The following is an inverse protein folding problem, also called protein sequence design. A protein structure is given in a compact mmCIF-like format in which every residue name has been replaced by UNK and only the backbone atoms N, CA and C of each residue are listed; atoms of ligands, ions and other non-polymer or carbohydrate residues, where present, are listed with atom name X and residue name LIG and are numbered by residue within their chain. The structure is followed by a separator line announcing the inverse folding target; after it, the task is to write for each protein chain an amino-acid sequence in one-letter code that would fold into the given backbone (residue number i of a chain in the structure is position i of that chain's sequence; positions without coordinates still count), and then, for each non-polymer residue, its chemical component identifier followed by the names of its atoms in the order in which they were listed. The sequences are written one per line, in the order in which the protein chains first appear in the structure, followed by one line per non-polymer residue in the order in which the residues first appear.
data_IF_874803258399
#
_entry.id   IF_874803258399
#
_cell.length_a   1.000
_cell.length_b   1.000
_cell.length_c   1.000
_cell.angle_alpha   90.00
_cell.angle_beta   90.00
_cell.angle_gamma   90.00
#
_symmetry.space_group_name_H-M   'P 1'
#
loop_
_entity.id
_entity.type
_entity.pdbx_description
1 polymer ?
#
# COMPACT_ATOMS: atom_id res chain seq x y z
N UNK A 1 16.65 -32.17 52.71
CA UNK A 1 17.04 -32.46 52.06
C UNK A 1 15.46 -32.49 50.64
N UNK A 2 15.59 -31.61 49.19
CA UNK A 2 16.67 -30.96 48.73
C UNK A 2 16.04 -29.77 48.58
N UNK A 3 16.83 -28.75 48.79
CA UNK A 3 16.31 -27.52 48.23
C UNK A 3 17.21 -26.68 47.86
N UNK A 4 18.17 -26.95 46.52
CA UNK A 4 19.08 -26.40 45.95
C UNK A 4 18.05 -25.36 45.07
N UNK A 5 18.49 -23.84 45.56
CA UNK A 5 18.18 -23.00 44.53
C UNK A 5 19.91 -22.88 43.51
N UNK A 6 19.07 -23.53 42.78
CA UNK A 6 19.85 -23.23 41.28
C UNK A 6 19.67 -21.65 40.71
N UNK A 7 20.50 -20.95 41.03
CA UNK A 7 20.80 -19.46 40.47
C UNK A 7 20.92 -19.55 39.14
N UNK A 8 19.98 -19.66 37.97
CA UNK A 8 20.20 -19.42 37.26
C UNK A 8 20.58 -17.95 36.74
N UNK A 9 21.59 -17.72 36.27
CA UNK A 9 22.44 -15.92 35.38
C UNK A 9 21.43 -16.39 34.16
N UNK A 10 20.58 -15.15 34.51
CA UNK A 10 19.65 -14.22 33.10
C UNK A 10 20.76 -13.44 33.00
N UNK A 11 22.14 -13.57 32.09
CA UNK A 11 23.46 -12.89 31.62
C UNK A 11 23.20 -13.46 30.35
N UNK A 12 22.13 -13.04 29.20
CA UNK A 12 22.52 -12.99 27.85
C UNK A 12 21.24 -11.99 26.99
N UNK A 13 19.91 -11.29 28.17
CA UNK A 13 19.35 -10.54 26.65
C UNK A 13 18.83 -9.27 28.30
N UNK A 14 20.16 -8.54 28.90
CA UNK A 14 20.00 -7.10 29.24
C UNK A 14 19.03 -6.25 27.45
N UNK A 15 18.27 -6.30 28.02
CA UNK A 15 17.10 -5.32 26.82
C UNK A 15 17.70 -4.28 26.36
N UNK A 16 17.99 -4.23 25.35
CA UNK A 16 19.04 -3.09 24.21
C UNK A 16 17.93 -1.44 24.42
N UNK A 17 17.42 -1.56 25.63
CA UNK A 17 16.31 -0.64 25.89
C UNK A 17 16.83 0.39 27.05
N UNK A 18 17.64 1.20 26.56
CA UNK A 18 17.73 2.82 27.53
C UNK A 18 18.57 3.55 27.01
N UNK A 19 19.97 3.13 26.76
CA UNK A 19 21.13 4.08 26.47
C UNK A 19 21.72 4.66 25.63
N UNK A 20 21.69 4.61 24.38
CA UNK A 20 22.43 4.54 23.24
C UNK A 20 21.61 5.51 22.25
N UNK A 21 20.43 6.71 21.81
CA UNK A 21 19.93 7.40 20.72
C UNK A 21 19.55 8.28 21.16
N UNK A 22 20.67 9.12 22.18
CA UNK A 22 19.93 10.48 22.77
C UNK A 22 18.93 11.82 22.04
N UNK A 23 19.44 11.53 21.01
CA UNK A 23 19.17 12.98 20.04
C UNK A 23 17.31 12.27 19.32
N UNK A 24 17.40 11.39 19.02
CA UNK A 24 16.09 10.63 18.10
C UNK A 24 15.02 10.69 18.87
N UNK A 25 15.02 10.47 19.75
CA UNK A 25 14.37 9.90 21.59
C UNK A 25 13.25 11.38 21.89
N UNK A 26 13.78 12.20 22.06
CA UNK A 26 13.79 13.60 22.50
C UNK A 26 12.85 14.35 20.96
N UNK A 27 13.21 14.31 19.85
CA UNK A 27 12.51 14.77 18.36
C UNK A 27 10.94 13.47 18.36
N UNK A 28 11.48 12.19 18.43
CA UNK A 28 10.64 11.54 18.34
C UNK A 28 9.35 11.81 19.32
N UNK A 29 9.84 12.08 20.98
CA UNK A 29 8.60 12.58 21.46
C UNK A 29 8.22 13.82 21.09
N UNK A 30 8.70 14.95 20.58
CA UNK A 30 7.73 15.75 20.47
C UNK A 30 7.18 15.66 18.86
N UNK A 31 7.75 15.49 17.83
CA UNK A 31 6.32 14.30 17.02
C UNK A 31 5.62 13.74 17.13
N UNK A 32 5.26 12.97 18.40
CA UNK A 32 4.19 12.30 18.83
C UNK A 32 3.23 13.37 19.49
N UNK A 33 3.71 14.49 20.25
CA UNK A 33 3.03 15.48 20.70
C UNK A 33 2.33 16.45 19.80
N UNK A 34 2.73 17.00 18.80
CA UNK A 34 2.71 17.32 17.58
C UNK A 34 1.93 16.74 16.70
N UNK A 35 2.02 15.23 16.40
CA UNK A 35 0.96 14.65 16.17
C UNK A 35 -0.38 14.30 16.18
N UNK A 36 -0.34 14.20 17.41
CA UNK A 36 -1.46 14.03 18.63
C UNK A 36 -2.23 15.80 18.89
N UNK A 37 -1.91 16.67 18.88
CA UNK A 37 -2.27 17.88 18.89
C UNK A 37 -3.12 18.36 17.47
N UNK A 38 -3.02 17.47 16.29
CA UNK A 38 -3.46 17.55 15.07
C UNK A 38 -4.76 16.73 15.51
N UNK A 39 -5.81 17.68 15.12
CA UNK A 39 -7.29 17.32 15.35
C UNK A 39 -7.76 16.70 14.00
N UNK A 40 -7.39 16.28 13.27
CA UNK A 40 -7.82 16.14 12.46
C UNK A 40 -8.80 14.79 11.83
N UNK A 41 -10.11 14.94 11.86
CA UNK A 41 -11.04 14.44 11.77
C UNK A 41 -11.64 13.96 13.12
N UNK A 42 -11.00 14.19 14.53
CA UNK A 42 -11.42 13.57 15.70
C UNK A 42 -12.93 13.73 16.01
N UNK A 43 -13.80 14.61 15.96
CA UNK A 43 -15.40 14.03 15.80
C UNK A 43 -15.59 13.12 14.58
N UNK A 44 -15.17 13.13 13.97
CA UNK A 44 -15.96 11.73 12.59
C UNK A 44 -15.58 9.99 13.29
N UNK A 45 -13.85 10.78 13.66
CA UNK A 45 -13.64 9.10 13.99
C UNK A 45 -14.28 8.83 15.48
N UNK A 46 -14.71 9.69 16.24
CA UNK A 46 -15.34 9.67 17.57
C UNK A 46 -16.71 8.64 17.22
N UNK A 47 -17.41 9.97 16.34
CA UNK A 47 -18.73 8.95 15.58
C UNK A 47 -19.08 7.67 15.27
N UNK A 48 -18.18 7.80 14.28
CA UNK A 48 -17.60 6.11 13.38
C UNK A 48 -16.83 5.39 14.79
N UNK A 49 -16.28 5.43 15.51
CA UNK A 49 -16.23 4.13 16.71
C UNK A 49 -17.38 4.04 17.52
N UNK A 50 -18.41 4.89 17.50
CA UNK A 50 -19.41 5.20 18.37
C UNK A 50 -20.60 4.31 18.18
N UNK A 51 -20.60 4.39 16.59
CA UNK A 51 -21.75 3.77 15.74
C UNK A 51 -21.42 2.20 15.22
N UNK A 52 -20.61 1.83 14.84
CA UNK A 52 -19.88 1.03 13.94
C UNK A 52 -18.31 0.22 14.88
N UNK A 53 -18.30 0.54 15.74
CA UNK A 53 -17.09 0.14 16.90
C UNK A 53 -15.72 -0.51 16.62
N UNK A 54 -14.84 -0.30 17.34
CA UNK A 54 -13.43 -0.68 17.42
C UNK A 54 -12.67 -0.63 15.86
N UNK A 55 -12.92 -1.89 15.42
CA UNK A 55 -12.54 -2.46 14.19
C UNK A 55 -12.26 -1.18 13.19
N UNK A 56 -13.81 -1.08 12.59
CA UNK A 56 -13.75 0.38 11.69
C UNK A 56 -12.87 1.75 11.86
N UNK A 57 -13.42 1.99 13.39
CA UNK A 57 -12.65 3.35 13.79
C UNK A 57 -11.03 3.25 13.20
N UNK A 58 -10.24 1.63 13.42
CA UNK A 58 -8.72 1.18 13.45
C UNK A 58 -8.22 1.58 11.74
N UNK A 59 -9.28 1.73 11.21
CA UNK A 59 -9.20 1.66 9.89
C UNK A 59 -8.84 3.03 8.84
N UNK A 60 -9.87 4.16 9.78
CA UNK A 60 -9.82 5.56 9.57
C UNK A 60 -9.02 6.34 10.45
N UNK A 61 -8.38 5.88 11.90
CA UNK A 61 -7.26 5.94 12.22
C UNK A 61 -5.86 5.32 11.34
N UNK A 62 -5.98 4.70 10.53
CA UNK A 62 -4.52 4.34 10.16
C UNK A 62 -4.64 5.44 8.41
N UNK A 63 -5.55 5.49 8.13
CA UNK A 63 -6.06 6.05 7.09
C UNK A 63 -5.39 7.55 7.67
N UNK A 64 -6.10 8.13 8.47
CA UNK A 64 -5.61 9.54 9.19
C UNK A 64 -4.08 9.90 9.09
N UNK A 65 -3.24 8.45 10.03
CA UNK A 65 -1.83 8.44 9.95
C UNK A 65 -0.93 8.53 9.17
N UNK A 66 -1.90 8.03 7.53
CA UNK A 66 -1.10 8.05 6.22
C UNK A 66 -1.26 9.22 6.34
N UNK A 67 -2.31 10.05 5.68
CA UNK A 67 -2.14 11.40 5.23
C UNK A 67 -1.10 12.32 5.93
N UNK A 68 -1.18 12.05 7.76
CA UNK A 68 0.30 12.70 7.97
C UNK A 68 1.37 12.50 7.71
N UNK A 69 1.65 11.14 7.19
CA UNK A 69 3.11 10.41 7.11
C UNK A 69 3.04 11.23 5.27
N UNK A 70 2.50 10.85 4.48
CA UNK A 70 2.58 11.63 3.31
C UNK A 70 2.37 12.54 3.58
N UNK A 71 1.98 13.59 4.22
CA UNK A 71 2.07 15.24 4.03
C UNK A 71 3.71 15.58 5.15
N UNK A 72 4.09 14.94 6.14
CA UNK A 72 5.46 15.22 6.12
C UNK A 72 6.07 14.79 5.34
N UNK A 73 5.90 14.06 4.63
CA UNK A 73 6.98 13.81 3.11
C UNK A 73 6.87 14.56 2.37
N UNK A 74 5.73 15.28 1.75
CA UNK A 74 5.86 16.27 1.32
C UNK A 74 6.82 17.69 1.48
N UNK A 75 6.19 17.73 2.84
CA UNK A 75 6.99 18.78 3.91
C UNK A 75 8.32 18.89 3.51
N UNK A 76 8.71 17.84 3.85
CA UNK A 76 10.67 17.26 4.07
C UNK A 76 11.13 17.34 1.96
N UNK A 77 10.35 16.75 1.64
CA UNK A 77 10.90 17.23 0.10
C UNK A 77 10.72 18.79 -0.22
N UNK A 78 9.60 19.34 -0.39
CA UNK A 78 9.50 20.60 -0.56
C UNK A 78 10.39 21.14 0.26
N UNK A 79 11.01 21.40 1.21
CA UNK A 79 11.99 22.17 1.99
C UNK A 79 13.71 21.69 1.66
N UNK A 80 13.97 20.16 0.91
CA UNK A 80 15.13 20.30 0.81
C UNK A 80 15.36 19.92 -0.01
N UNK A 81 14.59 19.55 -1.25
CA UNK A 81 14.62 19.94 -2.79
C UNK A 81 14.18 21.06 -3.52
N UNK A 82 12.94 20.90 -3.38
CA UNK A 82 12.08 22.64 -3.94
C UNK A 82 12.73 23.57 -3.80
N UNK A 83 12.46 23.91 -2.15
CA UNK A 83 12.89 25.26 -2.15
C UNK A 83 14.21 25.87 -2.46
N UNK A 84 15.37 24.45 -2.12
CA UNK A 84 16.54 25.65 -2.62
C UNK A 84 16.96 25.34 -4.05
N UNK A 85 16.17 24.49 -5.17
CA UNK A 85 16.27 24.67 -6.32
C UNK A 85 15.43 25.82 -6.54
N UNK A 86 14.29 26.12 -6.35
CA UNK A 86 13.77 27.75 -6.39
C UNK A 86 14.78 28.72 -6.42
N UNK A 87 14.91 28.84 -4.91
CA UNK A 87 16.03 30.54 -4.93
C UNK A 87 17.00 30.00 -5.27
N UNK A 88 17.61 29.61 -5.73
CA UNK A 88 19.10 29.07 -6.67
C UNK A 88 18.82 29.47 -7.82
N UNK A 89 17.67 28.96 -8.23
CA UNK A 89 17.72 29.08 -10.17
C UNK A 89 17.03 30.55 -10.38
N UNK A 90 17.05 31.26 -9.53
CA UNK A 90 16.54 32.78 -9.61
C UNK A 90 17.74 33.55 -10.16
N UNK A 91 19.00 33.41 -9.82
CA UNK A 91 20.69 34.16 -9.89
C UNK A 91 20.72 33.83 -11.14
N UNK A 92 20.11 33.08 -12.15
CA UNK A 92 20.27 32.88 -13.24
C UNK A 92 19.21 33.42 -14.74
N UNK A 93 19.49 34.55 -14.72
CA UNK A 93 18.69 35.62 -15.63
C UNK A 93 19.52 35.55 -17.10
N UNK A 94 20.65 34.25 -17.39
CA UNK A 94 21.07 34.22 -18.65
C UNK A 94 20.29 33.02 -19.41
N UNK A 95 19.45 32.92 -19.92
CA UNK A 95 18.22 31.82 -20.66
C UNK A 95 18.78 31.92 -21.78
N UNK A 96 20.01 31.42 -22.59
CA UNK A 96 20.28 30.65 -23.45
C UNK A 96 19.42 29.24 -23.24
N UNK A 97 18.86 29.56 -24.59
CA UNK A 97 17.62 28.24 -24.19
C UNK A 97 19.10 26.57 -24.36
N UNK A 98 19.35 26.07 -23.44
CA UNK A 98 19.42 24.69 -23.41
C UNK A 98 18.31 23.94 -23.13
N UNK A 99 17.43 23.70 -24.42
CA UNK A 99 16.25 23.02 -24.57
C UNK A 99 16.20 21.75 -24.16
N UNK A 100 15.53 21.41 -22.84
CA UNK A 100 15.39 20.09 -22.86
C UNK A 100 14.79 18.80 -23.72
N UNK A 101 15.26 18.17 -23.81
CA UNK A 101 15.61 16.61 -25.20
C UNK A 101 14.07 17.10 -25.79
N UNK A 102 14.50 17.63 -27.30
CA UNK A 102 13.15 17.39 -28.18
C UNK A 102 13.42 18.40 -29.24
N UNK A 103 13.24 18.53 -30.38
CA UNK A 103 12.81 19.74 -31.38
C UNK A 103 11.08 20.46 -30.55
N UNK A 104 12.11 21.46 -30.75
CA UNK A 104 11.15 22.77 -30.11
C UNK A 104 10.01 23.00 -30.43
N UNK A 105 9.95 22.50 -31.90
CA UNK A 105 8.56 22.61 -33.03
C UNK A 105 7.53 21.39 -32.42
N UNK A 106 7.90 20.37 -32.27
CA UNK A 106 7.19 19.42 -31.87
C UNK A 106 6.80 19.31 -30.97
N UNK A 107 7.37 19.80 -29.58
CA UNK A 107 6.78 19.76 -28.04
C UNK A 107 5.83 20.79 -27.92
N UNK A 108 6.27 22.11 -28.49
CA UNK A 108 5.36 23.52 -28.41
C UNK A 108 4.11 22.89 -28.86
N UNK A 109 3.24 22.25 -29.85
CA UNK A 109 2.47 21.98 -30.94
C UNK A 109 1.63 20.70 -30.49
N UNK A 110 2.70 19.49 -29.91
CA UNK A 110 1.82 18.65 -29.30
C UNK A 110 1.25 19.42 -27.82
N UNK A 111 2.04 19.84 -26.86
CA UNK A 111 2.14 19.90 -25.64
C UNK A 111 0.52 20.93 -25.27
N UNK A 112 0.09 21.44 -26.35
CA UNK A 112 -1.58 22.34 -26.30
C UNK A 112 -2.81 21.97 -26.87
N UNK A 113 -2.53 20.82 -27.40
CA UNK A 113 -3.77 20.06 -28.23
C UNK A 113 -4.73 19.45 -27.10
N UNK A 114 -4.18 18.68 -25.94
CA UNK A 114 -5.06 18.26 -24.60
C UNK A 114 -4.24 18.14 -23.68
N UNK A 115 -4.17 19.73 -22.86
CA UNK A 115 -3.73 19.23 -21.45
C UNK A 115 -3.93 18.40 -19.95
N UNK A 116 -5.70 17.78 -20.63
CA UNK A 116 -6.67 17.46 -19.81
C UNK A 116 -5.81 15.85 -19.59
N UNK A 117 -5.46 15.43 -21.03
CA UNK A 117 -4.51 13.83 -21.15
C UNK A 117 -2.85 14.05 -20.84
N UNK A 118 -2.88 15.00 -20.73
CA UNK A 118 -1.30 15.44 -20.07
C UNK A 118 -1.33 14.68 -18.65
N UNK A 119 -2.33 15.96 -18.27
CA UNK A 119 -2.61 15.51 -16.78
C UNK A 119 -2.41 13.64 -16.09
N UNK A 120 -3.57 13.55 -16.97
CA UNK A 120 -3.58 11.44 -16.84
C UNK A 120 -2.30 11.14 -17.35
N UNK A 121 -1.76 11.09 -18.18
CA UNK A 121 -0.69 10.28 -18.56
C UNK A 121 0.81 10.83 -17.47
N UNK A 122 0.57 12.09 -17.71
CA UNK A 122 2.26 12.65 -16.84
C UNK A 122 3.44 12.69 -17.94
N UNK A 123 2.70 12.79 -19.12
CA UNK A 123 3.16 13.27 -20.46
C UNK A 123 3.57 15.17 -21.00
N UNK A 124 3.91 15.04 -21.87
CA UNK A 124 3.45 16.60 -22.24
C UNK A 124 4.28 17.73 -21.52
N UNK A 125 3.64 19.08 -21.27
CA UNK A 125 3.85 20.20 -20.08
C UNK A 125 4.34 19.64 -18.79
N UNK A 126 3.84 18.40 -18.43
CA UNK A 126 3.82 17.86 -17.07
C UNK A 126 4.90 17.48 -16.67
N UNK A 127 6.64 16.85 -17.38
CA UNK A 127 7.36 16.41 -17.56
C UNK A 127 8.10 17.50 -17.07
N UNK A 128 8.39 18.92 -17.58
CA UNK A 128 9.18 19.83 -16.81
C UNK A 128 8.74 20.20 -15.86
N UNK A 129 7.39 19.78 -14.91
CA UNK A 129 7.37 20.47 -13.66
C UNK A 129 8.20 19.55 -12.77
N UNK A 130 7.75 20.20 -11.37
CA UNK A 130 8.44 19.74 -9.86
C UNK A 130 8.50 18.01 -9.80
N UNK A 131 7.01 17.93 -10.13
CA UNK A 131 6.51 16.35 -10.14
C UNK A 131 7.47 15.38 -10.68
N UNK A 132 7.97 15.74 -11.47
CA UNK A 132 9.47 14.69 -12.04
C UNK A 132 10.76 14.82 -12.37
N UNK A 133 11.36 13.92 -12.10
CA UNK A 133 13.34 13.92 -11.93
C UNK A 133 13.45 14.77 -12.85
N UNK A 134 13.11 14.52 -14.59
CA UNK A 134 13.83 15.32 -15.50
C UNK A 134 13.62 17.08 -15.26
N UNK A 135 13.14 17.39 -14.12
CA UNK A 135 12.84 18.97 -13.80
C UNK A 135 14.21 19.31 -12.86
N UNK A 136 15.05 18.25 -12.27
CA UNK A 136 16.06 18.53 -11.55
C UNK A 136 17.49 18.15 -12.28
N UNK A 137 17.69 19.25 -13.08
CA UNK A 137 19.24 19.22 -14.20
C UNK A 137 20.17 20.12 -13.60
N UNK A 138 21.05 19.87 -14.40
CA UNK A 138 22.81 20.17 -13.53
C UNK A 138 22.88 21.47 -13.79
N UNK A 139 22.21 22.73 -13.41
CA UNK A 139 22.25 24.01 -13.23
C UNK A 139 23.47 24.57 -12.05
N UNK A 140 23.08 23.97 -11.10
CA UNK A 140 23.80 24.23 -9.54
C UNK A 140 25.65 23.49 -9.29
N UNK A 141 26.43 22.78 -10.24
CA UNK A 141 27.38 22.68 -9.66
C UNK A 141 28.42 23.86 -9.28
N UNK A 142 28.04 25.48 -9.91
CA UNK A 142 29.33 25.48 -9.72
C UNK A 142 29.22 27.14 -8.73
N UNK A 143 28.60 27.62 -8.01
CA UNK A 143 28.51 28.29 -6.95
C UNK A 143 28.04 28.54 -5.83
N UNK A 144 27.30 27.64 -5.19
CA UNK A 144 26.90 27.50 -4.02
C UNK A 144 27.07 25.94 -3.72
N UNK A 145 27.38 25.69 -2.49
CA UNK A 145 28.18 24.06 -1.88
C UNK A 145 27.10 23.18 -1.42
N UNK A 146 25.48 23.48 -2.21
CA UNK A 146 24.06 22.84 -2.52
C UNK A 146 24.37 21.66 -3.63
N UNK A 147 24.82 20.40 -3.27
CA UNK A 147 24.51 18.81 -3.86
C UNK A 147 23.35 18.66 -4.94
N UNK A 148 22.37 19.67 -5.16
CA UNK A 148 21.06 18.59 -5.81
C UNK A 148 20.79 17.87 -6.22
N UNK A 149 21.97 16.41 -6.63
CA UNK A 149 21.54 15.59 -6.95
C UNK A 149 21.90 14.53 -5.36
N UNK A 150 22.67 15.30 -4.38
CA UNK A 150 22.90 14.18 -3.12
C UNK A 150 21.88 14.46 -2.33
N UNK A 151 21.30 15.90 -2.21
CA UNK A 151 19.53 16.07 -1.36
C UNK A 151 18.88 15.67 -1.81
N UNK A 152 18.30 15.49 -3.19
CA UNK A 152 17.65 14.70 -4.20
C UNK A 152 17.19 13.04 -3.67
N UNK A 153 18.94 12.42 -3.72
CA UNK A 153 18.84 10.99 -3.30
C UNK A 153 18.94 10.77 -1.77
N UNK A 154 18.63 12.03 -1.20
CA UNK A 154 19.39 11.40 0.69
C UNK A 154 18.07 11.72 1.21
N UNK A 155 17.08 12.61 0.96
CA UNK A 155 16.18 12.81 1.35
C UNK A 155 15.07 11.84 1.33
N UNK A 156 14.87 11.07 0.40
CA UNK A 156 13.59 10.08 0.19
C UNK A 156 14.25 8.63 0.85
N UNK A 157 15.65 8.40 0.87
CA UNK A 157 16.07 7.91 1.38
C UNK A 157 15.82 7.82 3.20
N UNK A 158 16.47 8.91 3.31
CA UNK A 158 16.00 9.52 5.18
C UNK A 158 15.08 9.10 5.71
N UNK A 159 14.02 9.75 4.88
CA UNK A 159 12.29 9.95 5.11
C UNK A 159 12.31 8.26 5.32
N UNK A 160 12.53 7.21 4.60
CA UNK A 160 12.20 5.76 4.36
C UNK A 160 12.80 5.27 5.19
N UNK A 161 14.19 5.61 5.87
CA UNK A 161 14.84 4.92 7.10
C UNK A 161 13.99 5.60 8.14
N UNK A 162 13.55 6.38 8.53
CA UNK A 162 13.01 7.08 9.65
C UNK A 162 11.98 6.31 9.81
N UNK A 163 10.96 6.04 9.13
CA UNK A 163 9.79 5.42 8.38
C UNK A 163 10.09 4.06 8.89
N UNK A 164 11.28 3.26 8.69
CA UNK A 164 10.87 1.81 8.64
C UNK A 164 11.50 1.46 10.28
N UNK A 165 12.31 2.71 10.79
CA UNK A 165 12.72 2.76 12.28
C UNK A 165 11.74 2.70 13.20
N UNK A 166 10.91 3.94 12.70
CA UNK A 166 9.60 4.24 13.51
C UNK A 166 8.80 2.66 13.45
N UNK A 167 8.44 2.69 12.08
CA UNK A 167 7.39 1.14 12.01
C UNK A 167 7.87 -0.13 12.47
N UNK A 168 9.12 -0.23 13.09
CA UNK A 168 9.96 -1.60 13.82
C UNK A 168 9.82 -1.42 14.86
N UNK A 169 9.73 0.11 15.44
CA UNK A 169 9.63 -0.18 17.12
C UNK A 169 8.08 0.10 17.63
N UNK A 170 7.28 0.46 16.62
CA UNK A 170 5.66 0.21 17.00
C UNK A 170 5.53 -1.40 16.95
N UNK A 171 5.71 -2.31 16.01
CA UNK A 171 5.84 -3.38 15.61
C UNK A 171 6.17 -4.29 16.65
N UNK A 172 7.78 -3.48 17.08
CA UNK A 172 8.20 -4.75 18.08
C UNK A 172 7.47 -4.36 19.55
N UNK A 173 7.04 -2.93 19.54
CA UNK A 173 6.35 -2.83 21.07
C UNK A 173 5.05 -3.14 21.18
N UNK A 174 4.20 -3.53 20.10
CA UNK A 174 2.94 -4.02 19.66
C UNK A 174 3.34 -5.61 19.84
N UNK A 175 4.00 -6.41 19.36
CA UNK A 175 4.46 -7.94 19.33
C UNK A 175 4.85 -8.32 20.43
N UNK A 176 5.75 -7.01 21.46
CA UNK A 176 6.16 -7.93 22.62
C UNK A 176 4.90 -7.81 23.94
N UNK A 177 3.95 -6.53 23.62
CA UNK A 177 2.60 -6.72 24.12
C UNK A 177 1.97 -7.42 24.02
N UNK A 178 1.58 -7.98 22.54
CA UNK A 178 0.64 -9.12 22.22
C UNK A 178 1.21 -10.76 23.00
N UNK A 179 2.54 -10.90 22.63
CA UNK A 179 3.63 -11.83 23.21
C UNK A 179 3.49 -12.03 24.51
N UNK A 180 3.55 -10.99 25.78
CA UNK A 180 3.31 -10.90 27.00
C UNK A 180 1.96 -11.42 26.99
N UNK A 181 0.97 -10.77 26.67
CA UNK A 181 -0.02 -11.35 27.05
C UNK A 181 -0.69 -12.29 26.42
N UNK A 182 0.11 -12.95 25.34
CA UNK A 182 -0.16 -14.59 24.70
C UNK A 182 0.32 -15.46 25.59
N UNK A 183 1.36 -15.29 26.29
CA UNK A 183 2.30 -15.75 27.41
C UNK A 183 2.18 -16.27 28.86
N UNK A 184 1.44 -15.50 28.89
CA UNK A 184 0.47 -15.10 30.09
C UNK A 184 -1.08 -15.72 30.30
N UNK A 185 -1.42 -15.40 28.80
CA UNK A 185 -2.88 -16.18 28.64
C UNK A 185 -2.84 -16.99 27.53
N UNK A 186 -2.37 -18.31 27.34
CA UNK A 186 -2.85 -19.45 27.27
C UNK A 186 -4.11 -19.99 28.09
N UNK A 187 -5.22 -19.12 29.10
CA UNK A 187 -5.87 -19.20 29.79
C UNK A 187 -7.26 -20.40 29.43
N UNK A 188 -7.75 -21.08 30.58
CA UNK A 188 -8.14 -21.92 29.54
C UNK A 188 -9.61 -21.32 29.68
N UNK A 189 -10.47 -21.57 28.78
CA UNK A 189 -11.87 -20.79 27.98
C UNK A 189 -12.57 -20.25 29.60
N UNK A 190 -12.85 -21.10 30.77
CA UNK A 190 -13.22 -20.61 31.91
C UNK A 190 -12.63 -19.67 32.29
N UNK A 191 -11.43 -19.37 32.57
CA UNK A 191 -11.00 -17.40 33.10
C UNK A 191 -11.76 -16.39 32.14
N UNK A 192 -11.49 -16.97 30.54
CA UNK A 192 -12.04 -15.95 30.03
C UNK A 192 -13.29 -15.71 30.25
N UNK A 193 -14.53 -16.48 30.38
CA UNK A 193 -15.39 -16.53 30.84
C UNK A 193 -16.02 -15.74 32.48
N UNK A 194 -14.58 -16.34 33.21
CA UNK A 194 -14.96 -15.48 34.58
C UNK A 194 -14.41 -13.86 34.22
N UNK A 195 -13.53 -13.26 33.53
CA UNK A 195 -12.88 -12.37 33.21
C UNK A 195 -13.24 -11.79 32.14
N UNK A 196 -14.43 -11.97 31.39
CA UNK A 196 -15.06 -11.33 30.81
C UNK A 196 -16.32 -10.42 31.19
N UNK A 197 -16.52 -10.53 32.28
CA UNK A 197 -17.92 -9.27 32.61
C UNK A 197 -16.92 -8.30 33.52
N UNK A 198 -17.90 -6.84 32.35
CA UNK A 198 -17.18 -5.71 32.59
C UNK A 198 -18.58 -5.26 33.37
N UNK A 199 -18.19 -4.62 34.60
CA UNK A 199 -19.09 -3.86 35.14
C UNK A 199 -19.70 -2.23 34.68
N UNK A 200 -18.93 -1.88 34.18
CA UNK A 200 -18.68 -0.38 33.75
C UNK A 200 -19.87 -0.39 32.54
N UNK A 201 -20.53 -1.86 31.66
CA UNK A 201 -21.04 -1.07 30.67
C UNK A 201 -22.78 -1.24 31.59
N UNK A 202 -23.21 0.14 31.41
CA UNK A 202 -24.59 0.68 32.25
C UNK A 202 -25.13 0.43 31.19
N UNK A 203 -25.39 0.75 29.24
CA UNK A 203 -26.21 0.72 28.74
C UNK A 203 -26.39 -0.78 28.08
N UNK A 204 -28.41 -0.47 27.84
CA UNK A 204 -28.81 -1.74 27.59
C UNK A 204 -28.79 -2.51 25.90
N UNK A 205 -28.05 -1.13 25.06
CA UNK A 205 -27.49 -1.94 23.60
C UNK A 205 -26.40 -2.13 23.75
N UNK A 206 -25.71 -1.47 24.24
CA UNK A 206 -23.97 -1.71 24.81
C UNK A 206 -23.97 -2.89 25.19
N UNK A 207 -24.55 -3.47 26.59
CA UNK A 207 -24.70 -4.61 27.56
C UNK A 207 -25.21 -5.81 26.52
N UNK A 208 -25.94 -5.74 25.78
CA UNK A 208 -26.27 -6.59 24.43
C UNK A 208 -25.34 -7.23 23.32
N UNK A 209 -24.70 -6.16 23.25
CA UNK A 209 -23.81 -6.06 22.31
C UNK A 209 -22.11 -6.76 21.81
N UNK A 210 -21.94 -6.66 23.63
CA UNK A 210 -20.86 -6.85 24.46
C UNK A 210 -21.05 -8.50 24.65
N UNK A 211 -22.49 -8.56 25.31
CA UNK A 211 -22.75 -9.92 25.34
C UNK A 211 -22.13 -10.80 23.80
N UNK A 212 -22.89 -10.18 22.92
CA UNK A 212 -23.26 -10.86 21.35
C UNK A 212 -21.84 -11.19 20.92
N UNK A 213 -20.41 -10.35 21.30
CA UNK A 213 -19.52 -9.79 20.81
C UNK A 213 -18.51 -11.21 21.42
N UNK A 214 -19.43 -10.93 22.49
CA UNK A 214 -17.92 -11.73 23.74
C UNK A 214 -18.93 -13.49 23.69
N UNK A 215 -19.81 -14.03 23.10
CA UNK A 215 -20.24 -15.37 22.77
C UNK A 215 -19.88 -15.87 21.54
N UNK A 216 -19.93 -14.67 20.28
CA UNK A 216 -19.15 -15.23 19.09
C UNK A 216 -17.31 -15.91 19.54
N UNK A 217 -17.04 -14.73 20.14
CA UNK A 217 -15.29 -14.90 20.35
C UNK A 217 -15.10 -16.35 21.29
N UNK A 218 -16.16 -16.53 22.14
CA UNK A 218 -16.13 -18.03 22.84
C UNK A 218 -16.61 -19.21 21.82
N UNK A 219 -17.27 -19.14 21.29
CA UNK A 219 -17.82 -20.12 19.63
C UNK A 219 -16.49 -20.21 19.09
N UNK A 220 -16.42 -19.15 18.57
CA UNK A 220 -15.01 -18.69 17.88
C UNK A 220 -13.78 -20.12 18.36
N UNK A 221 -13.18 -19.46 19.74
CA UNK A 221 -12.51 -20.43 20.26
C UNK A 221 -12.79 -22.02 20.59
N UNK A 222 -14.00 -22.62 20.73
CA UNK A 222 -14.38 -24.04 21.03
C UNK A 222 -14.49 -24.34 19.59
N UNK A 223 -14.64 -23.45 18.50
CA UNK A 223 -15.12 -24.36 17.05
C UNK A 223 -13.67 -24.61 16.69
N UNK A 224 -12.57 -23.84 17.27
CA UNK A 224 -11.10 -23.86 16.87
C UNK A 224 -10.26 -25.24 18.07
N UNK A 225 -10.77 -24.78 19.04
CA UNK A 225 -10.66 -26.34 19.95
C UNK A 225 -11.03 -27.49 19.23
N UNK A 226 -12.38 -27.52 18.99
CA UNK A 226 -12.87 -29.08 18.36
C UNK A 226 -12.54 -29.33 16.77
N UNK A 227 -11.75 -28.23 16.42
CA UNK A 227 -11.15 -28.52 14.87
C UNK A 227 -9.76 -29.22 15.45
N UNK A 228 -9.09 -28.82 16.19
CA UNK A 228 -7.41 -29.62 16.26
C UNK A 228 -7.96 -31.12 17.34
N UNK A 229 -8.75 -31.26 18.08
CA UNK A 229 -9.04 -32.53 18.63
C UNK A 229 -9.60 -33.78 17.44
N UNK A 230 -10.87 -33.03 16.40
CA UNK A 230 -10.77 -33.90 15.30
C UNK A 230 -9.62 -34.21 14.51
N UNK A 231 -8.67 -33.27 14.60
CA UNK A 231 -7.86 -33.44 12.88
C UNK A 231 -6.79 -34.52 14.10
N UNK A 232 -6.64 -34.53 15.60
CA UNK A 232 -5.64 -35.05 16.16
C UNK A 232 -5.82 -36.68 16.38
N UNK A 233 -7.56 -37.21 15.65
CA UNK A 233 -7.92 -38.43 16.01
C UNK A 233 -8.28 -39.22 14.97
N UNK A 234 -7.42 -38.11 13.43
CA UNK A 234 -7.58 -39.04 12.07
C UNK A 234 -6.50 -39.89 11.89
N UNK A 235 -6.83 -41.01 10.70
CA UNK A 235 -6.42 -42.26 10.34
C UNK A 235 -5.01 -41.47 9.48
N UNK A 236 -3.81 -41.83 8.97
CA UNK A 236 -3.44 -41.94 8.51
C UNK A 236 -3.45 -41.71 6.93
N UNK A 237 -4.38 -42.36 6.46
CA UNK A 237 -4.73 -42.34 4.97
C UNK A 237 -5.26 -41.09 4.72
N UNK A 238 -6.19 -40.95 5.88
CA UNK A 238 -7.59 -39.63 5.44
C UNK A 238 -6.35 -38.34 5.56
N UNK A 239 -5.04 -38.46 6.22
CA UNK A 239 -4.44 -37.21 6.50
C UNK A 239 -3.85 -36.89 5.52
N UNK A 240 -3.38 -38.43 4.60
CA UNK A 240 -2.12 -38.59 3.45
C UNK A 240 -3.10 -37.97 1.70
N UNK A 241 -4.74 -38.15 2.28
CA UNK A 241 -5.72 -37.47 1.51
C UNK A 241 -5.51 -36.35 0.92
N UNK A 242 -6.48 -35.83 2.35
CA UNK A 242 -6.22 -34.01 2.64
C UNK A 242 -4.71 -33.06 2.44
N UNK A 243 -3.29 -34.24 3.08
CA UNK A 243 -2.13 -33.23 2.41
C UNK A 243 -2.37 -33.24 0.66
N UNK A 244 -2.40 -34.44 -0.13
CA UNK A 244 -2.48 -34.54 -1.11
C UNK A 244 -3.46 -33.75 -1.84
N UNK A 245 -4.68 -33.11 -1.40
CA UNK A 245 -5.33 -32.48 -2.13
C UNK A 245 -4.87 -31.07 -1.82
N UNK A 246 -4.20 -30.62 -0.44
CA UNK A 246 -3.53 -28.81 0.05
C UNK A 246 -2.56 -29.24 -1.35
N UNK A 247 -1.62 -29.82 -1.53
CA UNK A 247 -0.73 -29.75 -2.43
C UNK A 247 -1.20 -29.55 -3.61
N UNK A 248 -2.14 -30.12 -4.06
CA UNK A 248 -2.81 -29.49 -5.31
C UNK A 248 -3.98 -28.48 -5.47
N UNK A 249 -4.30 -28.12 -4.19
CA UNK A 249 -4.65 -26.80 -4.70
C UNK A 249 -3.69 -25.56 -4.54
N UNK A 250 -2.73 -25.63 -3.74
CA UNK A 250 -1.41 -24.85 -3.56
C UNK A 250 -0.81 -24.90 -4.57
N UNK A 251 -0.79 -25.70 -5.76
CA UNK A 251 0.20 -25.56 -7.07
C UNK A 251 -0.70 -25.13 -8.00
N UNK A 252 -2.29 -25.34 -8.11
CA UNK A 252 -3.24 -24.16 -8.49
C UNK A 252 -3.05 -22.60 -8.46
N UNK A 253 -2.69 -22.71 -7.21
CA UNK A 253 -2.75 -21.51 -6.73
C UNK A 253 -1.44 -20.69 -7.24
N UNK A 254 -0.08 -21.25 -6.83
CA UNK A 254 0.75 -21.18 -7.60
C UNK A 254 0.87 -20.59 -9.28
N UNK A 255 0.44 -21.36 -9.89
CA UNK A 255 -0.04 -21.95 -11.16
C UNK A 255 -1.14 -19.88 -12.30
N UNK A 256 -1.55 -19.99 -10.92
CA UNK A 256 -2.78 -18.64 -10.99
C UNK A 256 -1.96 -17.07 -10.94
N UNK A 257 -1.03 -17.50 -9.53
CA UNK A 257 -0.15 -16.19 -9.52
C UNK A 257 0.97 -16.28 -10.58
N UNK A 258 1.67 -17.11 -11.23
CA UNK A 258 2.51 -17.28 -12.38
C UNK A 258 1.83 -16.58 -13.39
N UNK A 259 0.71 -17.10 -13.91
CA UNK A 259 -0.19 -16.52 -14.85
C UNK A 259 -0.77 -15.34 -14.49
N UNK A 260 -0.95 -14.73 -13.64
CA UNK A 260 -1.15 -13.12 -13.34
C UNK A 260 -0.26 -12.37 -13.36
N UNK A 261 1.45 -13.16 -13.31
CA UNK A 261 2.48 -12.43 -13.46
C UNK A 261 2.82 -12.39 -14.61
N UNK A 262 2.55 -13.39 -15.23
CA UNK A 262 3.28 -13.42 -17.12
C UNK A 262 2.61 -12.61 -17.70
N UNK A 263 0.87 -12.01 -17.24
CA UNK A 263 0.06 -11.35 -18.04
C UNK A 263 0.75 -9.99 -18.34
N UNK A 264 1.02 -9.52 -16.28
CA UNK A 264 1.47 -8.24 -16.39
C UNK A 264 2.68 -8.37 -17.26
N UNK A 265 3.38 -9.44 -17.45
CA UNK A 265 5.27 -9.22 -18.28
C UNK A 265 4.54 -8.74 -19.47
N UNK A 266 3.66 -9.26 -20.22
CA UNK A 266 3.18 -9.71 -21.51
C UNK A 266 2.46 -7.99 -21.87
N UNK A 267 1.37 -7.50 -20.99
CA UNK A 267 1.10 -6.33 -20.43
C UNK A 267 2.18 -5.10 -21.06
N UNK A 268 3.42 -5.03 -20.41
CA UNK A 268 4.31 -3.98 -20.06
C UNK A 268 4.86 -4.07 -21.42
N UNK A 269 5.46 -5.27 -22.15
CA UNK A 269 6.12 -5.60 -23.33
C UNK A 269 5.01 -5.04 -24.50
N UNK A 270 3.85 -5.52 -24.48
CA UNK A 270 2.72 -4.36 -25.54
C UNK A 270 3.00 -3.10 -25.27
N UNK A 271 2.56 -2.45 -23.78
CA UNK A 271 2.52 -1.15 -23.27
C UNK A 271 3.63 -0.31 -23.92
N UNK A 272 4.74 -0.50 -24.15
CA UNK A 272 5.88 0.42 -24.40
C UNK A 272 6.18 -0.10 -25.85
N UNK A 273 6.50 -1.31 -26.56
CA UNK A 273 6.27 -1.43 -28.07
C UNK A 273 5.37 -0.51 -28.74
N UNK A 274 4.09 -0.20 -28.31
CA UNK A 274 3.09 0.39 -29.37
C UNK A 274 3.02 1.83 -29.11
N UNK A 275 3.82 2.58 -27.51
CA UNK A 275 3.87 3.72 -27.33
C UNK A 275 4.72 4.85 -28.36
N UNK A 276 5.24 3.94 -28.80
CA UNK A 276 6.17 4.41 -30.47
C UNK A 276 5.12 4.66 -32.03
N UNK A 277 4.20 4.02 -31.82
CA UNK A 277 3.70 4.28 -33.20
C UNK A 277 2.08 4.49 -33.56
N UNK A 278 1.60 5.08 -32.56
CA UNK A 278 0.08 4.97 -32.38
C UNK A 278 -0.40 6.75 -33.08
N UNK A 279 -0.69 7.17 -33.78
CA UNK A 279 -1.86 8.25 -34.33
C UNK A 279 -2.84 8.31 -33.74
N UNK A 280 -3.32 7.70 -32.94
CA UNK A 280 -4.87 8.38 -32.70
C UNK A 280 -4.77 8.65 -30.90
N UNK A 281 -5.27 9.22 -30.36
CA UNK A 281 -5.53 9.96 -28.81
C UNK A 281 -5.97 8.91 -27.89
N UNK A 282 -6.95 8.34 -28.01
CA UNK A 282 -7.45 7.05 -27.17
C UNK A 282 -6.85 5.83 -27.61
N UNK A 283 -6.29 5.53 -28.70
CA UNK A 283 -6.19 4.41 -28.38
C UNK A 283 -4.11 4.58 -27.89
N UNK A 284 -4.26 5.31 -28.05
CA UNK A 284 -2.52 5.79 -26.69
C UNK A 284 -3.04 5.83 -25.69
N UNK A 285 -3.74 6.51 -25.42
CA UNK A 285 -3.99 6.11 -23.68
C UNK A 285 -4.59 4.87 -23.15
N UNK A 286 -5.42 4.10 -23.82
CA UNK A 286 -5.61 2.65 -23.44
C UNK A 286 -4.38 1.87 -23.55
N UNK A 287 -3.63 2.13 -24.48
CA UNK A 287 -2.31 1.67 -24.80
C UNK A 287 -1.57 1.67 -23.00
N UNK A 288 -1.53 3.03 -23.29
CA UNK A 288 -0.36 3.28 -21.70
C UNK A 288 -1.00 3.10 -20.52
N UNK A 289 -2.02 3.27 -20.15
CA UNK A 289 -2.90 2.53 -19.38
C UNK A 289 -3.61 0.85 -19.22
N UNK A 290 -2.62 -0.34 -20.40
CA UNK A 290 -2.75 -1.46 -20.14
C UNK A 290 -2.51 -1.90 -19.11
N UNK A 291 -1.15 -1.22 -18.30
CA UNK A 291 -0.47 -2.37 -17.22
C UNK A 291 -0.98 -2.13 -16.04
N UNK A 292 -1.71 -0.71 -15.66
CA UNK A 292 -2.66 -0.92 -14.48
C UNK A 292 -3.78 -1.33 -14.31
N UNK A 293 -4.26 -1.62 -15.80
CA UNK A 293 -5.37 -2.16 -15.82
C UNK A 293 -5.45 -3.03 -15.43
N UNK A 294 -4.26 -4.34 -16.56
CA UNK A 294 -4.04 -5.59 -16.08
C UNK A 294 -3.78 -5.88 -14.71
N UNK A 295 -2.70 -5.05 -14.01
CA UNK A 295 -2.46 -5.39 -12.95
C UNK A 295 -3.81 -5.24 -12.15
N UNK A 296 -4.67 -4.62 -11.96
CA UNK A 296 -6.06 -4.43 -11.00
C UNK A 296 -6.52 -5.29 -11.12
N UNK A 297 -7.21 -6.04 -12.68
CA UNK A 297 -7.52 -7.09 -12.61
C UNK A 297 -7.35 -8.11 -12.36
N UNK A 298 -5.71 -8.80 -12.59
CA UNK A 298 -5.08 -9.60 -11.53
C UNK A 298 -5.48 -9.37 -10.58
N UNK A 299 -5.47 -8.17 -9.69
CA UNK A 299 -5.66 -7.98 -7.84
C UNK A 299 -7.22 -7.84 -7.06
N UNK A 300 -7.98 -7.55 -8.90
CA UNK A 300 -9.26 -8.31 -8.02
C UNK A 300 -9.75 -9.77 -8.28
N UNK A 301 -9.20 -10.32 -9.22
CA UNK A 301 -9.98 -11.42 -9.93
C UNK A 301 -9.15 -12.79 -9.04
N UNK A 302 -7.46 -12.62 -8.54
CA UNK A 302 -6.74 -13.58 -8.02
C UNK A 302 -7.46 -13.98 -6.35
N UNK A 303 -7.22 -12.82 -5.86
CA UNK A 303 -7.73 -13.07 -4.23
C UNK A 303 -9.60 -13.52 -3.89
N UNK A 304 -10.41 -13.28 -5.52
CA UNK A 304 -11.49 -14.10 -5.37
C UNK A 304 -11.84 -15.56 -5.02
N UNK A 305 -10.38 -16.17 -6.31
CA UNK A 305 -10.06 -17.80 -6.54
C UNK A 305 -9.46 -17.73 -5.32
N UNK A 306 -8.69 -17.34 -4.80
CA UNK A 306 -7.97 -17.61 -3.46
C UNK A 306 -9.06 -17.82 -1.85
N UNK A 307 -10.12 -17.12 -1.61
CA UNK A 307 -11.21 -17.19 -0.92
C UNK A 307 -11.68 -18.39 -1.40
N UNK A 308 -11.98 -18.70 -2.85
CA UNK A 308 -12.83 -19.98 -3.21
C UNK A 308 -12.33 -21.16 -2.84
N UNK A 309 -10.76 -21.27 -3.14
CA UNK A 309 -10.12 -22.47 -2.98
C UNK A 309 -9.91 -22.62 -1.79
N UNK A 310 -9.72 -21.66 -0.95
CA UNK A 310 -8.98 -22.51 0.89
C UNK A 310 -10.03 -22.44 1.51
N UNK A 311 -11.47 -22.53 1.38
CA UNK A 311 -12.85 -22.95 1.79
C UNK A 311 -12.54 -24.83 1.34
N UNK A 312 -12.10 -25.11 0.29
CA UNK A 312 -11.83 -26.79 0.04
C UNK A 312 -10.52 -26.92 0.30
N UNK A 313 -9.48 -26.12 0.99
CA UNK A 313 -8.02 -26.71 2.15
C UNK A 313 -8.56 -27.30 3.72
N UNK A 314 -9.67 -27.02 4.13
CA UNK A 314 -10.33 -27.53 5.37
C UNK A 314 -9.21 -27.16 6.37
N UNK A 315 -9.05 -26.06 6.71
CA UNK A 315 -8.03 -25.89 7.49
C UNK A 315 -8.96 -25.22 8.14
N UNK A 316 -8.18 -24.69 9.47
CA UNK A 316 -9.16 -24.08 10.65
C UNK A 316 -9.67 -22.48 10.03
N UNK A 317 -11.00 -22.16 10.26
CA UNK A 317 -11.53 -20.67 10.04
C UNK A 317 -10.44 -19.12 10.24
N UNK A 318 -9.71 -19.65 11.43
CA UNK A 318 -8.68 -19.04 11.79
C UNK A 318 -7.39 -18.73 10.52
N UNK A 319 -6.84 -19.84 10.49
CA UNK A 319 -6.05 -20.54 9.44
C UNK A 319 -6.29 -20.15 8.01
N UNK A 320 -7.59 -20.05 7.60
CA UNK A 320 -8.38 -19.94 6.34
C UNK A 320 -7.99 -18.03 6.03
N UNK A 321 -8.31 -17.66 7.57
CA UNK A 321 -8.17 -15.64 6.63
C UNK A 321 -6.90 -15.59 6.57
N UNK A 322 -6.27 -15.72 7.59
CA UNK A 322 -5.05 -15.49 7.36
C UNK A 322 -3.92 -16.06 6.12
N UNK A 323 -4.21 -17.27 5.88
CA UNK A 323 -3.68 -17.80 4.59
C UNK A 323 -4.14 -17.03 3.14
N UNK A 324 -4.97 -16.45 3.42
CA UNK A 324 -5.32 -15.58 2.54
C UNK A 324 -5.25 -14.44 2.32
N UNK A 325 -4.59 -13.94 3.58
CA UNK A 325 -4.31 -12.11 3.50
C UNK A 325 -2.99 -12.34 3.14
N UNK A 326 -2.15 -13.66 3.67
CA UNK A 326 -0.68 -13.71 3.15
C UNK A 326 -0.49 -13.94 1.57
N UNK A 327 -1.61 -14.98 0.83
CA UNK A 327 -1.33 -14.60 -0.43
C UNK A 327 -1.87 -13.32 -1.16
N UNK A 328 -3.03 -12.75 -0.60
CA UNK A 328 -3.07 -11.37 -1.34
C UNK A 328 -1.75 -10.66 -1.24
N UNK A 329 -0.94 -10.47 0.00
CA UNK A 329 0.04 -9.56 0.19
C UNK A 329 1.16 -10.33 -0.45
N UNK A 330 1.75 -11.08 -0.95
CA UNK A 330 2.41 -12.00 -1.73
C UNK A 330 2.38 -11.63 -3.20
N UNK A 331 0.67 -11.75 -3.42
CA UNK A 331 0.21 -11.26 -4.64
C UNK A 331 0.39 -9.88 -5.29
N UNK A 332 0.11 -9.02 -4.34
CA UNK A 332 0.58 -7.24 -4.47
C UNK A 332 2.00 -7.25 -4.22
N UNK A 333 2.94 -7.54 -3.57
CA UNK A 333 4.06 -7.11 -3.59
C UNK A 333 4.83 -7.92 -4.77
N UNK A 334 4.52 -8.80 -5.20
CA UNK A 334 4.47 -9.96 -6.46
C UNK A 334 4.40 -9.30 -7.56
N UNK A 335 3.28 -8.71 -7.85
CA UNK A 335 2.99 -7.82 -8.79
C UNK A 335 3.59 -6.32 -9.23
N UNK A 336 3.57 -5.95 -8.12
CA UNK A 336 4.70 -4.37 -7.87
C UNK A 336 6.61 -4.79 -8.57
N UNK A 337 6.42 -6.23 -7.54
CA UNK A 337 7.79 -6.45 -8.48
C UNK A 337 8.30 -6.59 -9.44
N UNK A 338 7.54 -7.81 -10.30
CA UNK A 338 7.18 -8.21 -11.86
C UNK A 338 6.77 -6.66 -12.27
N UNK A 339 6.13 -6.00 -12.32
CA UNK A 339 6.11 -4.60 -13.00
C UNK A 339 7.10 -4.04 -13.27
N UNK A 340 7.95 -4.02 -12.09
CA UNK A 340 9.71 -3.24 -11.79
C UNK A 340 10.50 -3.78 -12.22
N UNK A 341 10.80 -4.99 -12.44
CA UNK A 341 11.46 -6.31 -13.32
C UNK A 341 11.10 -5.65 -15.14
N UNK A 342 10.21 -6.23 -15.54
CA UNK A 342 9.78 -5.67 -16.82
C UNK A 342 9.51 -4.30 -17.51
N UNK A 343 9.53 -3.36 -16.30
CA UNK A 343 9.89 -1.86 -16.69
C UNK A 343 11.64 -1.90 -17.02
N UNK A 344 12.03 -2.38 -15.60
CA UNK A 344 13.68 -2.57 -15.75
C UNK A 344 13.99 -3.13 -17.18
N UNK A 345 13.93 -4.83 -17.55
CA UNK A 345 14.68 -5.10 -19.06
C UNK A 345 14.40 -4.36 -19.77
N UNK A 346 13.22 -3.70 -20.32
CA UNK A 346 12.42 -2.56 -21.12
C UNK A 346 13.42 -1.44 -21.55
N UNK A 347 13.87 -0.71 -20.39
CA UNK A 347 14.21 0.14 -20.13
C UNK A 347 15.69 0.82 -19.87
N UNK A 348 16.27 -0.04 -19.36
CA UNK A 348 17.78 -0.81 -18.86
C UNK A 348 18.21 -1.36 -19.93
N UNK A 349 17.71 -2.38 -20.87
CA UNK A 349 17.82 -3.36 -21.41
C UNK A 349 18.59 -4.51 -21.12
N UNK A 350 18.43 -4.66 -19.72
CA UNK A 350 18.93 -5.57 -18.75
C UNK A 350 18.86 -7.78 -19.73
N UNK A 351 19.10 -7.78 -20.62
CA UNK A 351 19.26 -9.06 -21.25
C UNK A 351 19.08 -8.50 -22.51
N UNK A 352 20.13 -9.64 -23.22
CA UNK A 352 20.85 -9.41 -24.85
C UNK A 352 19.82 -9.40 -25.92
N UNK A 353 18.52 -9.04 -25.89
CA UNK A 353 17.41 -9.00 -27.13
C UNK A 353 17.65 -8.15 -28.12
N UNK A 354 17.64 -8.41 -29.54
CA UNK A 354 18.08 -7.26 -30.68
C UNK A 354 16.90 -6.31 -30.54
N UNK A 355 16.72 -5.41 -29.78
CA UNK A 355 16.17 -4.44 -29.86
C UNK A 355 17.36 -3.14 -30.07
N UNK A 356 17.30 -1.70 -30.88
CA UNK A 356 18.12 -1.36 -30.45
C UNK A 356 18.69 -0.36 -29.60
N UNK A 357 18.92 -1.07 -28.63
CA UNK A 357 19.14 -0.29 -26.99
C UNK A 357 20.79 0.80 -27.53
N UNK A 358 20.52 1.83 -28.40
CA UNK A 358 21.15 2.50 -28.41
C UNK A 358 21.92 3.07 -26.83
N UNK A 359 22.91 3.02 -26.25
CA UNK A 359 23.55 3.65 -25.46
C UNK A 359 23.72 4.68 -24.91
N UNK A 360 23.00 5.30 -23.87
CA UNK A 360 22.97 6.92 -23.90
C UNK A 360 24.47 7.69 -23.91
N UNK A 361 25.00 7.82 -25.46
CA UNK A 361 25.89 8.55 -25.69
C UNK A 361 25.63 10.21 -26.15
N UNK A 362 26.42 10.58 -26.37
CA UNK A 362 27.27 12.23 -26.35
C UNK A 362 25.91 12.96 -27.88
N UNK A 363 25.15 11.92 -28.23
CA UNK A 363 24.06 12.43 -29.22
C UNK A 363 23.00 12.71 -29.10
N UNK A 364 22.14 13.49 -29.08
CA UNK A 364 20.65 14.04 -28.24
C UNK A 364 19.73 13.07 -29.14
N UNK A 365 18.82 12.25 -28.52
CA UNK A 365 17.59 11.82 -28.74
C UNK A 365 17.23 10.84 -28.02
N UNK A 366 17.19 10.89 -26.30
CA UNK A 366 16.55 10.20 -25.34
C UNK A 366 15.93 10.79 -24.26
N UNK A 367 14.66 10.78 -23.88
CA UNK A 367 13.66 10.14 -22.75
C UNK A 367 14.76 10.18 -21.38
N UNK A 368 14.50 10.73 -20.85
CA UNK A 368 15.43 10.74 -19.48
C UNK A 368 14.75 9.31 -18.68
N UNK A 369 15.42 8.05 -18.07
CA UNK A 369 14.49 6.52 -18.20
C UNK A 369 13.70 6.87 -16.85
N UNK A 370 14.47 7.67 -15.50
CA UNK A 370 14.03 8.08 -14.81
C UNK A 370 12.74 8.54 -14.81
N UNK A 371 12.37 9.63 -15.51
CA UNK A 371 11.31 10.38 -15.70
C UNK A 371 10.46 9.05 -16.07
N UNK A 372 10.34 8.73 -17.09
CA UNK A 372 9.74 7.63 -17.48
C UNK A 372 8.90 7.00 -16.53
N UNK A 373 10.25 6.16 -15.77
CA UNK A 373 10.06 5.44 -14.36
C UNK A 373 9.05 6.13 -13.62
N UNK A 374 9.04 7.71 -12.95
CA UNK A 374 8.67 8.39 -12.17
C UNK A 374 6.77 8.67 -13.03
N UNK A 375 6.74 8.72 -14.43
CA UNK A 375 5.38 8.65 -15.28
C UNK A 375 4.74 7.51 -14.90
N UNK A 376 5.17 6.10 -14.75
CA UNK A 376 4.68 5.07 -14.35
C UNK A 376 3.81 4.76 -13.44
N UNK A 377 4.88 5.12 -11.93
CA UNK A 377 4.02 5.10 -10.99
C UNK A 377 2.92 6.03 -10.56
N UNK A 378 3.02 7.35 -11.06
CA UNK A 378 1.97 8.14 -11.22
C UNK A 378 0.81 7.55 -11.88
N UNK A 379 0.86 6.62 -13.02
CA UNK A 379 0.05 6.27 -14.12
C UNK A 379 -0.75 4.95 -13.01
N UNK A 380 0.01 4.47 -12.49
CA UNK A 380 -0.61 3.57 -10.98
C UNK A 380 -1.31 3.90 -10.35
N UNK A 381 -0.81 4.75 -9.67
CA UNK A 381 -1.35 5.49 -8.44
C UNK A 381 -2.55 7.11 -8.96
N UNK A 382 -2.90 6.96 -10.11
CA UNK A 382 -3.83 7.89 -10.70
C UNK A 382 -4.99 6.60 -11.23
N UNK A 383 -4.54 5.22 -11.63
CA UNK A 383 -5.38 4.86 -12.17
C UNK A 383 -6.17 3.74 -10.48
N UNK A 384 -5.06 4.00 -9.16
CA UNK A 384 -5.77 2.85 -8.54
C UNK A 384 -6.54 3.91 -7.30
N UNK A 385 -6.48 5.25 -7.53
CA UNK A 385 -7.47 5.68 -7.31
C UNK A 385 -8.70 6.14 -7.81
N UNK A 386 -8.46 6.37 -9.47
CA UNK A 386 -9.40 6.14 -9.95
C UNK A 386 -10.57 4.95 -10.23
N UNK A 387 -9.79 3.97 -9.91
CA UNK A 387 -10.67 2.45 -8.97
C UNK A 387 -11.35 2.44 -7.90
N UNK A 388 -10.74 2.91 -7.11
CA UNK A 388 -11.37 3.12 -5.65
C UNK A 388 -12.67 4.12 -5.72
N UNK A 389 -12.48 5.35 -6.79
CA UNK A 389 -13.57 5.90 -7.01
C UNK A 389 -14.61 5.15 -7.88
N UNK A 390 -14.42 4.83 -8.94
CA UNK A 390 -15.04 3.75 -9.51
C UNK A 390 -15.77 2.53 -8.77
N UNK A 391 -15.40 1.59 -8.05
CA UNK A 391 -15.82 1.29 -7.05
C UNK A 391 -16.74 1.66 -6.12
N UNK A 392 -16.95 2.74 -5.43
CA UNK A 392 -17.62 3.43 -4.73
C UNK A 392 -18.78 3.67 -5.61
N UNK A 393 -18.49 5.04 -6.94
CA UNK A 393 -19.60 5.54 -8.01
C UNK A 393 -20.40 4.07 -8.56
N UNK A 394 -19.91 3.36 -8.99
CA UNK A 394 -20.71 2.11 -9.94
C UNK A 394 -21.19 0.81 -9.12
N UNK A 395 -20.52 0.25 -7.70
CA UNK A 395 -20.61 -0.80 -6.98
C UNK A 395 -21.47 -0.40 -5.80
N UNK A 396 -20.65 0.63 -4.90
CA UNK A 396 -20.98 1.05 -3.83
C UNK A 396 -22.26 1.63 -3.47
N UNK A 397 -22.66 2.81 -4.51
CA UNK A 397 -23.65 3.70 -4.18
C UNK A 397 -24.87 3.51 -4.93
N UNK A 398 -24.98 2.38 -6.16
CA UNK A 398 -26.28 2.21 -6.56
C UNK A 398 -26.50 0.73 -5.61
N UNK A 399 -25.88 0.19 -5.14
CA UNK A 399 -26.34 -1.09 -4.65
C UNK A 399 -26.75 -0.10 -3.21
N UNK A 400 -25.92 0.42 -2.61
CA UNK A 400 -26.69 1.41 -1.17
C UNK A 400 -28.21 1.99 -1.64
N UNK A 401 -28.26 2.53 -2.74
CA UNK A 401 -29.56 2.84 -3.54
C UNK A 401 -30.53 2.09 -3.69
N UNK A 402 -30.66 0.80 -4.21
CA UNK A 402 -31.55 -0.12 -4.85
C UNK A 402 -31.69 -0.95 -3.69
N UNK A 403 -30.96 -1.22 -2.40
CA UNK A 403 -31.55 -1.51 -1.24
C UNK A 403 -32.24 -0.30 -0.28
N UNK A 404 -32.29 0.43 -0.70
CA UNK A 404 -32.92 1.57 0.24
C UNK A 404 -34.22 1.92 -0.68
N UNK A 405 -34.20 1.62 -1.97
CA UNK A 405 -36.11 2.26 -2.60
C UNK A 405 -36.44 0.85 -2.78
N UNK A 406 -35.42 -0.42 -3.05
CA UNK A 406 -36.90 -1.57 -3.89
C UNK A 406 -36.55 -2.75 -3.12
N UNK A 407 -37.83 -3.23 -2.27
CA UNK A 407 -38.14 -4.44 -1.70
C UNK A 407 -37.86 -5.68 -2.24
N UNK A 408 -37.33 -5.65 -3.33
CA UNK A 408 -37.25 -7.28 -4.17
C UNK A 408 -36.34 -8.22 -3.69
N UNK A 409 -36.77 -9.71 -4.26
CA UNK A 409 -35.93 -10.79 -3.53
C UNK A 409 -34.67 -11.01 -3.75
N UNK A 410 -34.47 -10.64 -4.98
CA UNK A 410 -33.20 -10.16 -5.38
C UNK A 410 -32.27 -9.36 -4.66
N UNK A 411 -32.98 -7.97 -4.75
CA UNK A 411 -32.18 -6.39 -3.73
C UNK A 411 -32.20 -7.20 -2.33
N UNK A 412 -33.20 -7.68 -1.42
CA UNK A 412 -32.78 -8.72 -0.29
C UNK A 412 -31.53 -9.52 -0.49
N UNK A 413 -31.60 -10.23 -0.98
CA UNK A 413 -30.41 -11.20 -1.21
C UNK A 413 -29.08 -10.59 -1.18
N UNK A 414 -28.97 -9.17 -2.32
CA UNK A 414 -28.01 -8.53 -2.59
C UNK A 414 -27.44 -7.94 -0.84
N UNK A 415 -28.24 -7.69 -0.18
CA UNK A 415 -27.95 -6.94 1.20
C UNK A 415 -27.67 -5.72 1.51
N UNK A 416 -27.16 -5.00 2.18
CA UNK A 416 -27.01 -4.11 2.66
C UNK A 416 -25.10 -4.84 2.55
N UNK A 417 -24.62 -3.30 2.22
CA UNK A 417 -22.50 -3.82 1.82
C UNK A 417 -22.13 -4.07 3.10
N UNK A 418 -21.19 -4.67 3.54
CA UNK A 418 -20.80 -4.61 4.90
C UNK A 418 -19.32 -4.14 3.96
N UNK A 419 -18.81 -3.49 5.18
CA UNK A 419 -17.28 -2.95 5.29
C UNK A 419 -16.00 -3.71 5.43
N UNK A 420 -15.82 -4.35 4.51
CA UNK A 420 -14.90 -5.17 4.35
C UNK A 420 -13.31 -4.49 4.88
N UNK A 421 -13.10 -5.11 6.25
CA UNK A 421 -11.88 -4.49 6.42
C UNK A 421 -10.35 -4.75 5.77
N UNK A 422 -10.62 -5.60 6.34
CA UNK A 422 -9.15 -6.64 5.37
C UNK A 422 -8.92 -5.85 4.20
N UNK A 423 -9.79 -6.41 2.97
CA UNK A 423 -9.56 -5.64 1.65
C UNK A 423 -9.28 -3.75 1.42
N UNK A 424 -9.64 -3.06 1.93
CA UNK A 424 -9.93 -1.71 2.65
C UNK A 424 -8.35 -1.35 2.76
N UNK A 425 -8.14 -2.07 4.21
CA UNK A 425 -6.36 -1.91 4.26
C UNK A 425 -5.43 -2.15 3.73
N UNK A 426 -6.18 -3.61 2.79
CA UNK A 426 -4.64 -3.96 1.55
C UNK A 426 -4.84 -2.16 0.68
N UNK A 427 -5.48 -2.38 0.42
CA UNK A 427 -5.74 -1.43 -0.99
C UNK A 427 -5.14 -0.01 -0.60
N UNK A 428 -5.25 0.39 0.68
CA UNK A 428 -4.86 1.70 1.27
C UNK A 428 -3.13 1.34 1.51
N UNK A 429 -2.98 0.43 1.89
CA UNK A 429 -1.13 -0.24 1.78
C UNK A 429 -0.32 -0.37 0.39
N UNK A 430 -1.16 -0.84 -0.74
CA UNK A 430 -0.72 -0.92 -2.30
C UNK A 430 -0.55 0.17 -2.39
N UNK A 431 -1.43 1.53 -2.25
CA UNK A 431 -1.22 3.26 -2.51
C UNK A 431 -0.47 3.43 -1.87
N UNK A 432 0.10 3.15 -0.88
CA UNK A 432 1.04 3.58 0.02
C UNK A 432 2.35 2.93 -0.67
N UNK A 433 3.20 1.70 -0.84
CA UNK A 433 4.03 1.00 -1.58
C UNK A 433 4.23 1.75 -2.97
N UNK A 434 2.84 2.34 -3.66
CA UNK A 434 3.65 3.19 -4.84
C UNK A 434 4.10 4.22 -4.37
N UNK A 435 3.69 5.21 -3.33
CA UNK A 435 4.22 5.99 -3.56
C UNK A 435 5.75 5.97 -2.85
N UNK A 436 6.21 4.96 -2.08
CA UNK A 436 7.03 4.67 -1.52
C UNK A 436 8.47 4.49 -2.76
N UNK A 437 7.69 3.53 -3.70
CA UNK A 437 8.34 3.24 -4.44
C UNK A 437 8.92 4.30 -6.24
N UNK A 438 7.90 5.26 -5.59
CA UNK A 438 8.10 6.41 -6.80
C UNK A 438 8.33 7.37 -6.42
N UNK A 439 8.49 7.64 -5.11
CA UNK A 439 8.95 9.17 -4.39
C UNK A 439 10.80 9.42 -5.12
N UNK A 440 11.53 8.29 -5.47
CA UNK A 440 12.73 8.49 -6.10
C UNK A 440 12.56 9.27 -7.35
N UNK A 441 11.49 8.83 -8.21
CA UNK A 441 11.38 9.29 -9.49
C UNK A 441 10.52 10.85 -10.01
N UNK A 442 9.33 10.19 -9.02
CA UNK A 442 8.37 11.57 -8.83
C UNK A 442 8.06 11.95 -7.30
N UNK A 443 9.10 13.05 -7.19
CA UNK A 443 9.00 13.82 -5.63
C UNK A 443 7.85 14.64 -5.14
N UNK A 444 6.89 15.05 -5.77
CA UNK A 444 5.64 15.68 -5.31
C UNK A 444 4.62 13.95 -5.43
N UNK A 445 4.77 12.79 -5.53
CA UNK A 445 3.74 12.02 -5.46
C UNK A 445 2.80 11.72 -4.42
N UNK A 446 4.15 11.86 -2.58
CA UNK A 446 3.24 12.05 -1.47
C UNK A 446 2.40 13.06 -0.99
N UNK A 447 2.18 14.46 -2.28
CA UNK A 447 1.25 15.09 -1.72
C UNK A 447 0.04 14.56 -3.16
N UNK A 448 0.18 14.15 -4.32
CA UNK A 448 -0.68 13.07 -4.85
C UNK A 448 -1.69 12.69 -3.45
N UNK A 449 -1.04 11.43 -3.47
CA UNK A 449 -1.79 10.50 -2.37
C UNK A 449 -2.19 10.98 -1.19
N UNK A 450 -1.74 12.15 -0.89
CA UNK A 450 -2.33 12.69 0.54
C UNK A 450 -3.91 13.24 -0.02
N UNK A 451 -4.00 13.83 -1.05
CA UNK A 451 -5.38 14.34 -2.04
C UNK A 451 -5.88 13.40 -2.07
N UNK A 452 -5.40 11.71 -2.69
CA UNK A 452 -6.80 10.60 -2.71
C UNK A 452 -6.70 10.22 -1.35
N UNK A 453 -6.26 10.36 -0.42
CA UNK A 453 -6.17 9.48 0.59
C UNK A 453 -7.31 10.52 1.86
N UNK A 454 -7.25 11.83 1.59
CA UNK A 454 -8.29 12.87 1.95
C UNK A 454 -9.73 12.39 1.45
N UNK A 455 -9.65 12.49 -0.20
CA UNK A 455 -11.16 12.02 -0.69
C UNK A 455 -11.33 10.63 -0.14
N UNK A 456 -10.66 9.65 -0.24
CA UNK A 456 -11.13 8.22 0.19
C UNK A 456 -11.76 8.53 1.41
N UNK A 457 -10.84 9.48 2.69
CA UNK A 457 -11.55 9.56 3.47
C UNK A 457 -13.58 9.58 4.20
N UNK A 458 -13.47 10.82 3.16
CA UNK A 458 -14.83 11.23 2.73
C UNK A 458 -15.80 10.43 2.04
N UNK A 459 -14.77 9.39 0.66
CA UNK A 459 -15.88 8.61 0.15
C UNK A 459 -16.27 7.43 1.17
N UNK A 460 -15.50 7.33 1.83
CA UNK A 460 -15.55 5.59 2.64
C UNK A 460 -16.26 5.59 4.08
N UNK A 461 -16.46 6.91 4.45
CA UNK A 461 -16.92 7.03 6.03
C UNK A 461 -18.11 7.39 5.47
#
# INVERSE_FOLDING_TARGET
DVRQSEGYNTGFWNPWTRKKCICLWPAWGKGEQVFSSLKLWEKPLIAIRARFGSSISSYFLFLRFLVFLNFASFILTTCLIIIPTVVLNKTRHDRSYLVPCGNSSAFQSRSLQNPLLDVFTGEGFMQDTFLFYGHYTDVMEHKDNFHVRLSYLLTPFLFLLICSLALLQCTVKGITQRRVRSRQYRTSISSKVFSGWDFCVRGTVTSKLKQKSFSNDVKSDLAEERWYWLTAQQSLGKRVRILALRVFLNCIILALMAGGFFSIYLATSVSQDYQERSGDPIFSLVTQYLVPIVISLVLLILPYFFMLLVKYEGRSPSAEITLTLIRCVFLRLGTLGIFLLSLGQKILCLGGSKAPCEVCGYNMQLQCWETSVGQEFYKLSIFHFLKVLAEFLFLQLPRSFLVSRFQCRVIRWLGKEKFQLSQNVLDTVYSQTLVWGGMFYAPLLPLLNLIFFFITFYIKK
#
